data_IF_388177739360
#
_entry.id   IF_388177739360
#
_cell.length_a   1.000
_cell.length_b   1.000
_cell.length_c   1.000
_cell.angle_alpha   90.00
_cell.angle_beta   90.00
_cell.angle_gamma   90.00
#
_symmetry.space_group_name_H-M   'P 1'
#
loop_
_entity.id
_entity.type
_entity.pdbx_description
1 polymer ?
#
# COMPACT_ATOMS: atom_id res chain seq x y z
N UNK A 1 -21.85 -4.58 -2.89
CA UNK A 1 -21.80 -2.91 -4.11
C UNK A 1 -21.75 -3.64 -5.27
N UNK A 2 -22.63 -3.04 -6.12
CA UNK A 2 -22.16 -3.20 -7.87
C UNK A 2 -20.82 -2.52 -8.18
N UNK A 3 -20.27 -2.43 -9.35
CA UNK A 3 -19.56 -2.07 -10.12
C UNK A 3 -19.45 -0.32 -10.20
N UNK A 4 -21.23 -0.08 -10.76
CA UNK A 4 -21.06 1.03 -10.87
C UNK A 4 -21.10 1.97 -9.79
N UNK A 5 -21.96 1.45 -9.06
CA UNK A 5 -21.69 2.31 -7.25
C UNK A 5 -20.56 2.01 -6.82
N UNK A 6 -19.62 0.87 -7.39
CA UNK A 6 -18.10 1.12 -6.85
C UNK A 6 -17.10 2.75 -7.50
N UNK A 7 -17.43 2.77 -8.65
CA UNK A 7 -17.19 3.71 -9.23
C UNK A 7 -17.37 5.13 -9.08
N UNK A 8 -18.30 5.23 -8.46
CA UNK A 8 -19.25 6.28 -8.15
C UNK A 8 -18.52 6.72 -7.21
N UNK A 9 -18.19 5.71 -6.12
CA UNK A 9 -17.77 6.18 -4.40
C UNK A 9 -16.20 6.00 -5.05
N UNK A 10 -15.33 5.51 -5.65
CA UNK A 10 -14.35 5.64 -5.98
C UNK A 10 -13.76 6.88 -6.13
N UNK A 11 -14.89 7.65 -6.80
CA UNK A 11 -14.32 9.19 -7.10
C UNK A 11 -14.21 10.01 -6.07
N UNK A 12 -15.24 9.62 -5.34
CA UNK A 12 -15.56 10.14 -3.98
C UNK A 12 -14.49 10.02 -2.94
N UNK A 13 -13.82 8.81 -2.69
CA UNK A 13 -12.60 8.65 -2.02
C UNK A 13 -11.73 9.33 -2.44
N UNK A 14 -11.24 9.27 -3.97
CA UNK A 14 -9.92 10.00 -4.42
C UNK A 14 -9.85 11.32 -4.00
N UNK A 15 -10.69 12.19 -4.36
CA UNK A 15 -11.19 13.72 -3.20
C UNK A 15 -10.88 13.38 -1.84
N UNK A 16 -11.22 12.71 -0.93
CA UNK A 16 -11.42 12.59 -0.06
C UNK A 16 -9.81 12.13 0.59
N UNK A 17 -9.30 11.05 -0.02
CA UNK A 17 -7.87 10.96 -0.30
C UNK A 17 -7.13 12.17 -0.31
N UNK A 18 -7.11 12.77 -1.48
CA UNK A 18 -6.28 14.27 -2.02
C UNK A 18 -6.52 15.13 -1.03
N UNK A 19 -7.56 15.31 -0.23
CA UNK A 19 -7.44 16.19 0.46
C UNK A 19 -6.98 15.85 2.31
N UNK A 20 -7.21 14.79 2.47
CA UNK A 20 -6.82 14.15 4.04
C UNK A 20 -5.06 14.47 3.57
N UNK A 21 -4.35 13.70 2.61
CA UNK A 21 -2.52 14.07 1.98
C UNK A 21 -2.25 15.52 2.20
N UNK A 22 -3.29 16.66 1.28
CA UNK A 22 -2.85 18.03 1.41
C UNK A 22 -2.80 18.55 3.02
N UNK A 23 -3.81 17.91 3.95
CA UNK A 23 -3.78 18.41 5.12
C UNK A 23 -3.09 17.92 6.08
N UNK A 24 -2.90 16.67 5.94
CA UNK A 24 -1.60 16.14 6.88
C UNK A 24 -0.03 16.06 6.12
N UNK A 25 0.08 17.27 4.99
CA UNK A 25 1.30 17.00 4.29
C UNK A 25 2.51 15.48 4.66
N UNK A 26 1.28 15.11 4.26
CA UNK A 26 1.82 13.44 3.54
C UNK A 26 2.01 13.26 2.19
N UNK A 27 3.09 13.01 1.50
CA UNK A 27 3.77 12.97 0.28
C UNK A 27 3.89 11.66 -0.47
N UNK A 28 3.29 11.87 -1.66
CA UNK A 28 3.00 10.20 -2.20
C UNK A 28 3.57 10.39 -3.54
N UNK A 29 4.50 9.65 -4.15
CA UNK A 29 5.28 9.93 -5.76
C UNK A 29 4.40 10.07 -6.84
N UNK A 30 3.30 9.13 -6.63
CA UNK A 30 1.85 9.40 -7.56
C UNK A 30 0.48 8.20 -6.53
N UNK A 31 -0.85 9.74 -6.67
CA UNK A 31 -1.54 8.63 -6.86
C UNK A 31 -2.65 9.26 -8.17
N UNK A 32 -2.83 8.51 -8.77
CA UNK A 32 -4.04 8.12 -9.83
C UNK A 32 -4.85 7.50 -9.47
N UNK A 33 -6.50 8.04 -9.81
CA UNK A 33 -7.44 7.35 -10.25
C UNK A 33 -7.47 7.10 -12.23
N UNK A 34 -7.52 5.52 -12.33
CA UNK A 34 -7.13 4.77 -13.83
C UNK A 34 -7.60 4.04 -13.59
N UNK A 35 -7.83 3.39 -15.27
CA UNK A 35 -9.14 2.71 -16.10
C UNK A 35 -8.40 1.82 -16.94
N UNK A 36 -8.12 0.68 -16.98
CA UNK A 36 -7.71 -0.22 -17.41
C UNK A 36 -8.77 -1.70 -17.59
N UNK A 37 -8.71 -1.96 -18.71
CA UNK A 37 -9.99 -3.15 -19.03
C UNK A 37 -11.22 -2.94 -17.99
N UNK A 38 -11.63 -1.67 -18.68
CA UNK A 38 -13.02 -1.63 -18.21
C UNK A 38 -13.44 -1.47 -16.64
N UNK A 39 -12.11 -1.12 -15.98
CA UNK A 39 -12.20 -0.76 -14.20
C UNK A 39 -11.82 -0.24 -14.28
N UNK A 40 -12.14 1.06 -13.37
CA UNK A 40 -11.46 1.91 -12.28
C UNK A 40 -10.48 1.40 -11.38
N UNK A 41 -9.74 1.98 -10.95
CA UNK A 41 -8.66 1.71 -9.62
C UNK A 41 -7.84 2.88 -9.27
N UNK A 42 -7.73 2.83 -7.99
CA UNK A 42 -6.46 3.58 -7.62
C UNK A 42 -5.67 3.14 -7.37
N UNK A 43 -4.31 3.95 -7.96
CA UNK A 43 -3.45 3.97 -7.79
C UNK A 43 -2.10 4.57 -6.95
N UNK A 44 -1.43 4.01 -6.01
CA UNK A 44 -0.71 5.16 -5.30
C UNK A 44 0.97 4.11 -5.49
N UNK A 45 1.64 5.14 -4.97
CA UNK A 45 3.45 4.74 -5.10
C UNK A 45 3.92 6.06 -4.28
N UNK A 46 4.58 5.40 -3.01
CA UNK A 46 5.29 5.85 -1.87
C UNK A 46 6.34 5.07 -1.93
N UNK A 47 7.40 6.33 -1.90
CA UNK A 47 8.87 5.70 -0.97
C UNK A 47 8.87 5.62 0.49
N UNK A 48 9.50 4.68 0.90
CA UNK A 48 9.41 3.93 2.49
C UNK A 48 10.13 4.84 3.34
N UNK A 49 11.33 5.34 2.37
CA UNK A 49 12.35 6.03 3.17
C UNK A 49 12.34 7.33 3.52
N UNK A 50 12.19 7.93 4.58
CA UNK A 50 13.02 9.05 4.60
C UNK A 50 14.48 9.00 5.43
N UNK A 51 15.07 8.45 5.55
CA UNK A 51 16.51 8.09 5.76
C UNK A 51 17.27 6.74 5.67
N UNK A 52 18.31 6.38 4.79
CA UNK A 52 18.85 5.14 4.78
C UNK A 52 19.34 4.55 6.07
N UNK A 53 18.94 3.30 5.78
CA UNK A 53 19.41 2.48 7.08
C UNK A 53 20.56 2.44 7.64
N UNK A 54 20.42 3.19 8.61
CA UNK A 54 21.75 3.37 9.15
C UNK A 54 21.99 2.07 10.13
N UNK A 55 23.05 1.24 9.37
CA UNK A 55 23.42 -0.09 10.39
C UNK A 55 23.88 0.58 12.06
N UNK A 56 22.97 0.68 12.76
CA UNK A 56 23.90 0.83 13.99
C UNK A 56 24.63 -0.34 14.35
N UNK A 57 25.84 -0.92 13.95
CA UNK A 57 26.62 -1.53 14.94
C UNK A 57 27.32 -0.74 15.91
N UNK A 58 26.40 -0.66 17.11
CA UNK A 58 27.01 -0.55 18.48
C UNK A 58 28.81 -0.95 18.27
N UNK A 59 29.44 -0.70 18.65
CA UNK A 59 30.98 -1.31 18.79
C UNK A 59 31.22 -1.81 19.81
N UNK A 60 31.12 -3.00 19.95
CA UNK A 60 32.21 -3.48 21.35
C UNK A 60 32.85 -4.41 20.34
N UNK A 61 33.92 -4.22 20.03
CA UNK A 61 35.46 -4.97 20.13
C UNK A 61 35.42 -6.54 19.62
N UNK A 62 36.25 -6.59 18.59
CA UNK A 62 37.65 -7.39 18.98
C UNK A 62 38.17 -7.74 17.44
N UNK A 63 39.19 -7.58 17.15
CA UNK A 63 40.12 -7.67 16.15
C UNK A 63 39.88 -8.97 15.30
N UNK A 64 39.69 -9.15 14.28
CA UNK A 64 40.37 -9.73 13.22
C UNK A 64 39.95 -9.86 11.90
N UNK A 65 40.48 -9.92 11.19
CA UNK A 65 40.47 -9.79 9.54
C UNK A 65 39.49 -10.40 8.90
N UNK A 66 38.50 -9.92 8.15
CA UNK A 66 37.91 -10.48 7.17
C UNK A 66 36.88 -9.17 6.07
N UNK A 67 38.06 -9.51 4.37
CA UNK A 67 37.33 -8.81 3.82
C UNK A 67 35.89 -9.25 3.48
N UNK A 68 34.55 -8.59 3.84
CA UNK A 68 33.54 -8.01 3.36
C UNK A 68 33.57 -6.96 3.02
N UNK A 69 33.96 -6.83 1.71
CA UNK A 69 33.08 -6.04 0.69
C UNK A 69 31.50 -5.94 1.05
N UNK A 70 30.71 -5.19 1.84
CA UNK A 70 29.60 -4.74 1.49
C UNK A 70 29.51 -3.77 1.03
N UNK A 71 29.34 -3.60 -0.95
CA UNK A 71 28.66 -2.86 -0.70
C UNK A 71 27.70 -1.98 -0.39
N UNK A 72 27.19 -1.16 0.13
CA UNK A 72 26.39 -0.33 0.72
C UNK A 72 25.46 0.56 0.03
N UNK A 73 25.17 -0.60 -0.86
CA UNK A 73 24.07 -0.29 -1.64
C UNK A 73 22.77 0.70 -1.56
N UNK A 74 22.98 2.14 -1.87
CA UNK A 74 21.33 3.09 -1.19
C UNK A 74 20.60 2.65 -2.14
N UNK A 75 19.69 1.89 -0.88
CA UNK A 75 18.46 1.09 -1.42
C UNK A 75 17.23 2.02 -1.00
N UNK A 76 16.24 2.42 -2.15
CA UNK A 76 15.20 2.48 -1.38
C UNK A 76 13.71 1.72 -1.41
N UNK A 77 13.09 1.68 -0.65
CA UNK A 77 11.70 0.43 -0.45
C UNK A 77 10.51 1.53 -0.97
N UNK A 78 10.02 0.98 -1.95
CA UNK A 78 8.81 1.31 -2.54
C UNK A 78 7.25 0.50 -2.59
N UNK A 79 6.73 1.34 -1.89
CA UNK A 79 5.16 0.93 -1.55
C UNK A 79 4.22 1.09 -3.01
N UNK A 80 3.99 0.09 -3.37
CA UNK A 80 2.47 0.33 -4.79
C UNK A 80 1.54 -0.35 -3.67
N UNK A 81 0.32 0.41 -4.18
CA UNK A 81 -0.79 -0.23 -3.61
C UNK A 81 -1.84 0.14 -4.68
N UNK A 82 -2.91 -0.52 -4.70
CA UNK A 82 -4.04 -0.51 -5.89
C UNK A 82 -5.58 -0.51 -4.46
N UNK A 83 -6.52 0.28 -5.19
CA UNK A 83 -7.90 0.02 -4.81
C UNK A 83 -9.09 -0.44 -5.89
N UNK A 84 -9.19 -1.79 -6.06
CA UNK A 84 -10.32 -2.15 -7.25
C UNK A 84 -11.28 -2.62 -6.81
N UNK A 85 -12.13 -2.45 -8.08
CA UNK A 85 -13.22 -3.99 -7.61
C UNK A 85 -13.07 -5.03 -7.83
N UNK A 86 -13.16 -6.23 -7.26
CA UNK A 86 -13.24 -7.79 -7.61
C UNK A 86 -14.48 -8.27 -8.03
N UNK A 87 -14.70 -8.73 -9.19
CA UNK A 87 -15.85 -8.84 -9.95
C UNK A 87 -16.65 -9.59 -9.23
N UNK A 88 -15.67 -10.71 -8.92
CA UNK A 88 -16.23 -12.32 -8.30
C UNK A 88 -16.85 -12.01 -6.57
N UNK A 89 -16.14 -11.49 -6.17
CA UNK A 89 -16.70 -11.25 -4.52
C UNK A 89 -17.46 -9.88 -4.89
N UNK A 90 -17.99 -8.90 -5.65
CA UNK A 90 -18.06 -7.69 -5.66
C UNK A 90 -17.91 -6.83 -4.30
N UNK A 91 -17.17 -6.36 -4.34
CA UNK A 91 -16.37 -5.83 -3.08
C UNK A 91 -14.79 -5.28 -3.63
N UNK A 92 -14.88 -3.90 -2.61
CA UNK A 92 -13.35 -3.32 -3.03
C UNK A 92 -12.26 -4.49 -2.67
N UNK A 93 -11.06 -4.43 -2.86
CA UNK A 93 -9.78 -5.17 -2.68
C UNK A 93 -8.31 -4.07 -2.65
N UNK A 94 -7.37 -4.50 -1.48
CA UNK A 94 -6.24 -4.08 -2.40
C UNK A 94 -5.71 -4.90 -2.62
N UNK A 95 -4.90 -4.32 -3.82
CA UNK A 95 -3.61 -5.37 -3.93
C UNK A 95 -2.27 -4.15 -3.52
N UNK A 96 -1.72 -4.77 -3.31
CA UNK A 96 0.23 -4.10 -3.16
C UNK A 96 1.23 -4.94 -3.17
N UNK A 97 2.21 -4.42 -3.36
CA UNK A 97 3.70 -5.31 -4.16
C UNK A 97 5.15 -3.93 -3.20
N UNK A 98 6.30 -4.15 -2.48
CA UNK A 98 6.88 -3.55 -2.16
C UNK A 98 8.35 -3.70 -3.50
N UNK A 99 8.78 -2.69 -3.69
CA UNK A 99 9.77 -3.24 -4.90
C UNK A 99 11.04 -2.20 -4.20
N UNK A 100 12.19 -3.03 -4.55
CA UNK A 100 13.70 -2.20 -4.06
C UNK A 100 13.99 -1.91 -5.31
N UNK A 101 14.32 -0.47 -5.35
CA UNK A 101 15.18 0.49 -6.00
C UNK A 101 16.84 0.85 -5.93
N UNK A 102 17.39 0.23 -6.51
CA UNK A 102 18.70 0.51 -6.34
C UNK A 102 19.30 1.80 -7.03
N UNK A 103 20.00 2.70 -6.22
CA UNK A 103 20.38 4.23 -6.12
C UNK A 103 21.74 4.36 -6.75
N UNK A 104 22.30 3.46 -7.12
CA UNK A 104 24.11 3.72 -6.71
C UNK A 104 23.87 3.54 -8.78
N UNK A 105 23.37 3.12 -9.68
CA UNK A 105 23.83 2.90 -11.02
C UNK A 105 22.81 3.66 -12.04
N UNK A 106 23.20 3.86 -12.86
CA UNK A 106 22.60 4.81 -13.86
C UNK A 106 21.49 3.82 -14.93
N UNK A 107 21.17 2.96 -14.46
CA UNK A 107 20.01 2.36 -15.06
C UNK A 107 19.35 2.04 -13.26
N UNK A 108 17.53 2.39 -13.47
CA UNK A 108 16.86 2.01 -12.46
C UNK A 108 16.85 0.54 -12.56
N UNK A 109 17.52 0.15 -11.41
CA UNK A 109 16.70 -1.74 -11.66
C UNK A 109 16.14 -1.34 -10.06
N UNK A 110 14.47 -1.96 -10.47
CA UNK A 110 13.69 -1.96 -9.91
C UNK A 110 13.02 -3.21 -9.33
N UNK A 111 13.47 -3.98 -8.33
CA UNK A 111 12.75 -5.26 -8.29
C UNK A 111 11.76 -5.40 -7.11
N UNK A 112 10.71 -6.42 -7.60
CA UNK A 112 9.55 -6.99 -6.35
C UNK A 112 10.52 -7.30 -5.15
N UNK A 113 9.97 -7.53 -3.97
CA UNK A 113 10.43 -7.71 -2.78
C UNK A 113 9.04 -9.03 -2.32
N UNK A 114 9.30 -9.92 -2.40
CA UNK A 114 8.67 -10.89 -2.44
C UNK A 114 8.27 -11.95 -0.88
N UNK A 115 9.55 -11.68 0.05
CA UNK A 115 9.36 -11.94 1.54
C UNK A 115 9.27 -11.37 2.12
N UNK A 116 8.34 -11.29 2.69
CA UNK A 116 7.02 -10.67 3.72
C UNK A 116 7.98 -10.42 5.18
N UNK A 117 8.59 -12.01 5.50
CA UNK A 117 9.61 -11.62 6.94
C UNK A 117 10.68 -10.72 6.88
N UNK A 118 11.43 -10.55 5.41
CA UNK A 118 12.25 -8.97 5.35
C UNK A 118 11.77 -7.76 5.54
N UNK A 119 10.57 -7.62 5.14
CA UNK A 119 9.62 -6.41 5.03
C UNK A 119 9.11 -6.37 6.49
N UNK A 120 8.75 -7.55 7.07
CA UNK A 120 7.85 -7.05 8.36
C UNK A 120 8.90 -6.03 9.42
N UNK A 121 9.80 -6.63 9.35
CA UNK A 121 10.14 -5.42 10.88
C UNK A 121 10.38 -3.90 10.36
N UNK A 122 10.31 -3.34 8.81
CA UNK A 122 10.47 -2.46 8.15
C UNK A 122 9.05 -1.64 8.80
N UNK A 123 7.84 -2.69 8.31
CA UNK A 123 6.45 -2.07 8.33
C UNK A 123 6.38 -1.91 9.95
N UNK A 124 6.54 -2.79 10.66
CA UNK A 124 5.98 -2.83 12.18
C UNK A 124 6.82 -1.34 12.69
N UNK A 125 8.07 -0.80 12.23
CA UNK A 125 8.59 0.62 12.26
C UNK A 125 7.93 1.70 11.94
N UNK A 126 7.17 1.44 10.80
CA UNK A 126 6.59 2.43 10.15
C UNK A 126 5.00 2.78 10.63
N UNK A 127 4.83 2.06 11.97
CA UNK A 127 2.68 1.54 11.94
C UNK A 127 2.09 1.30 10.70
N UNK A 128 2.67 1.17 9.79
CA UNK A 128 2.45 0.37 8.49
C UNK A 128 1.82 -1.26 8.86
N UNK A 129 0.83 -1.81 8.49
CA UNK A 129 0.94 -2.94 8.45
C UNK A 129 0.58 -3.77 10.04
N UNK A 130 0.65 -3.24 11.23
CA UNK A 130 1.21 -3.13 12.47
C UNK A 130 0.43 -4.58 13.01
N UNK A 131 -0.68 -5.11 12.45
CA UNK A 131 -1.05 -6.67 12.63
C UNK A 131 -1.38 -7.43 11.41
N UNK A 132 -0.56 -7.06 10.19
CA UNK A 132 -0.73 -7.94 9.39
C UNK A 132 0.46 -9.14 9.35
N UNK A 133 0.31 -10.79 9.99
CA UNK A 133 0.62 -11.77 9.16
C UNK A 133 0.72 -12.16 8.44
N UNK A 134 1.91 -12.75 7.73
CA UNK A 134 2.33 -13.73 6.48
C UNK A 134 0.78 -14.63 5.71
N UNK A 135 -0.01 -14.77 6.70
CA UNK A 135 -1.33 -15.70 6.86
C UNK A 135 -2.15 -14.89 6.10
N UNK A 136 -2.48 -13.42 6.55
CA UNK A 136 -3.57 -12.73 6.31
C UNK A 136 -3.78 -11.98 4.35
N UNK A 137 -2.40 -12.28 3.77
CA UNK A 137 -2.07 -12.15 2.27
C UNK A 137 -2.04 -13.02 1.54
N UNK A 138 -2.25 -13.63 0.10
CA UNK A 138 -1.69 -13.99 -0.63
C UNK A 138 -0.97 -13.62 -2.06
N UNK A 139 -0.26 -14.08 -2.90
CA UNK A 139 0.26 -13.76 -4.05
C UNK A 139 -0.54 -14.34 -4.96
N UNK A 140 -1.15 -13.01 -5.81
CA UNK A 140 -1.52 -13.44 -6.61
C UNK A 140 -1.70 -12.23 -8.03
N UNK A 141 -2.31 -12.48 -9.36
CA UNK A 141 -2.04 -12.00 -10.21
C UNK A 141 -3.48 -10.47 -10.08
N UNK A 142 -3.18 -9.84 -10.26
CA UNK A 142 -4.27 -8.34 -10.17
C UNK A 142 -4.67 -8.54 -11.08
N UNK A 143 -6.34 -8.49 -11.05
CA UNK A 143 -7.87 -8.59 -11.67
C UNK A 143 -7.20 -7.60 -12.80
N UNK A 144 -6.50 -6.41 -12.95
CA UNK A 144 -6.32 -5.58 -14.05
C UNK A 144 -5.34 -5.53 -14.32
N UNK A 145 -4.00 -5.28 -13.35
CA UNK A 145 -2.90 -5.36 -13.71
C UNK A 145 -1.94 -6.66 -13.54
N UNK A 146 -2.42 -7.61 -15.02
CA UNK A 146 -2.32 -9.17 -14.77
C UNK A 146 -0.87 -9.56 -15.01
N UNK A 147 -0.13 -8.50 -15.67
CA UNK A 147 1.04 -8.45 -15.76
C UNK A 147 2.31 -8.99 -14.65
N UNK A 148 1.79 -8.98 -13.73
CA UNK A 148 2.88 -8.84 -12.75
C UNK A 148 2.24 -9.44 -11.18
N UNK A 149 2.51 -10.15 -10.33
CA UNK A 149 1.85 -10.78 -9.25
C UNK A 149 1.80 -9.62 -8.33
N UNK A 150 0.87 -9.24 -7.44
CA UNK A 150 0.59 -8.57 -5.75
C UNK A 150 0.53 -9.31 -4.88
N UNK A 151 0.83 -8.61 -4.32
CA UNK A 151 0.10 -9.38 -2.72
C UNK A 151 -1.71 -9.08 -2.91
N UNK A 152 -2.31 -9.55 -2.11
CA UNK A 152 -3.24 -9.69 -2.46
C UNK A 152 -4.01 -9.77 -0.74
N UNK A 153 -4.88 -9.17 -0.45
CA UNK A 153 -5.51 -8.74 1.01
C UNK A 153 -7.00 -9.35 0.76
N UNK A 154 -7.41 -10.94 1.53
CA UNK A 154 -8.04 -11.59 1.04
C UNK A 154 -9.72 -11.04 1.68
N UNK A 155 -10.71 -11.14 0.68
CA UNK A 155 -11.90 -10.55 0.54
C UNK A 155 -13.06 -10.44 1.42
N UNK A 156 -12.92 -12.18 2.12
CA UNK A 156 -13.93 -13.05 2.61
C UNK A 156 -14.29 -12.20 3.58
N UNK A 157 -14.08 -11.16 4.58
CA UNK A 157 -14.76 -10.66 5.74
C UNK A 157 -14.82 -9.22 5.30
N UNK A 158 -14.62 -8.92 3.85
CA UNK A 158 -14.97 -7.69 3.55
C UNK A 158 -16.65 -7.47 2.65
N UNK A 159 -17.29 -8.59 2.71
CA UNK A 159 -18.87 -8.44 2.15
C UNK A 159 -19.39 -8.69 3.24
N UNK A 160 -19.10 -9.23 4.58
CA UNK A 160 -19.40 -8.92 6.36
C UNK A 160 -19.77 -7.47 6.00
N UNK A 161 -18.66 -6.93 6.50
CA UNK A 161 -18.20 -5.48 6.95
C UNK A 161 -19.19 -4.89 5.79
N UNK A 162 -19.18 -4.52 4.56
CA UNK A 162 -20.09 -3.91 3.51
C UNK A 162 -21.40 -3.93 3.83
N UNK A 163 -21.71 -5.19 3.90
CA UNK A 163 -23.10 -5.36 4.09
C UNK A 163 -23.96 -4.88 5.50
N UNK A 164 -22.42 -4.07 6.34
CA UNK A 164 -23.51 -3.71 7.73
C UNK A 164 -23.53 -2.30 7.47
N UNK A 165 -23.02 -1.67 6.12
CA UNK A 165 -23.12 -0.42 6.05
C UNK A 165 -23.80 0.14 4.36
N UNK A 166 -25.39 0.85 4.88
CA UNK A 166 -26.23 1.14 4.37
C UNK A 166 -26.09 2.60 2.97
N UNK A 167 -25.09 3.02 3.61
CA UNK A 167 -24.24 4.04 2.82
C UNK A 167 -22.60 4.45 2.74
N UNK A 168 -21.89 5.04 1.49
CA UNK A 168 -20.67 5.41 1.78
C UNK A 168 -19.85 4.01 1.78
N UNK A 169 -20.35 2.95 1.55
CA UNK A 169 -19.42 1.38 1.60
C UNK A 169 -17.90 1.52 1.23
N UNK A 170 -17.45 2.07 0.71
CA UNK A 170 -16.32 2.07 0.01
C UNK A 170 -15.40 2.91 1.19
N UNK A 171 -15.73 4.27 1.76
CA UNK A 171 -15.25 4.93 2.73
C UNK A 171 -15.18 4.27 3.96
N UNK A 172 -16.43 3.52 4.64
CA UNK A 172 -16.19 3.04 5.85
C UNK A 172 -15.12 2.02 5.47
N UNK A 173 -15.33 1.00 4.03
CA UNK A 173 -14.30 0.25 4.09
C UNK A 173 -12.86 0.56 3.97
N UNK A 174 -12.60 1.89 3.49
CA UNK A 174 -11.04 2.51 3.79
C UNK A 174 -10.78 3.13 4.84
N UNK A 175 -11.61 3.28 6.22
CA UNK A 175 -11.46 3.33 7.50
C UNK A 175 -10.86 2.67 7.86
N UNK A 176 -11.23 1.20 7.95
CA UNK A 176 -11.03 -0.16 8.20
C UNK A 176 -9.27 -0.84 7.79
N UNK A 177 -9.63 -0.68 6.84
CA UNK A 177 -8.27 -1.23 5.45
C UNK A 177 -6.76 -0.11 5.28
N UNK A 178 -7.66 1.10 5.01
CA UNK A 178 -6.74 2.30 4.84
C UNK A 178 -5.69 2.45 5.99
N UNK A 179 -5.86 2.52 7.27
CA UNK A 179 -4.38 2.39 8.37
C UNK A 179 -3.70 1.51 8.02
N UNK A 180 -3.99 0.16 7.01
CA UNK A 180 -2.88 -0.70 6.90
C UNK A 180 -1.77 0.00 6.16
N UNK A 181 -2.12 1.11 5.73
CA UNK A 181 -1.38 1.50 3.94
C UNK A 181 -1.26 3.11 5.07
N UNK A 182 -1.13 3.38 6.10
CA UNK A 182 -0.93 4.61 6.51
C UNK A 182 -2.24 5.70 6.27
N UNK A 183 -2.64 5.38 5.76
CA UNK A 183 -4.15 6.12 5.80
C UNK A 183 -5.16 6.65 7.29
N UNK A 184 -5.13 7.22 8.51
CA UNK A 184 -5.62 6.95 9.36
C UNK A 184 -7.15 7.97 9.23
N UNK A 185 -7.68 7.92 8.08
CA UNK A 185 -8.88 8.92 8.01
C UNK A 185 -9.73 8.69 9.30
N UNK A 186 -10.10 9.93 9.55
CA UNK A 186 -10.98 10.19 11.01
C UNK A 186 -12.16 10.91 10.32
N UNK A 187 -13.80 10.72 10.82
CA UNK A 187 -14.34 11.32 10.22
C UNK A 187 -14.59 13.06 9.79
N UNK A 188 -13.90 13.96 10.68
CA UNK A 188 -13.48 15.19 10.36
C UNK A 188 -12.67 15.35 8.87
N UNK A 189 -11.85 14.47 8.36
CA UNK A 189 -11.55 14.32 7.37
C UNK A 189 -12.29 13.78 6.12
N UNK A 190 -13.42 13.36 6.44
CA UNK A 190 -14.67 13.60 5.26
C UNK A 190 -15.70 14.36 5.13
N UNK A 191 -15.24 14.93 4.50
CA UNK A 191 -16.15 16.67 4.21
C UNK A 191 -18.17 16.46 4.75
N UNK A 192 -18.71 16.99 5.25
CA UNK A 192 -19.62 16.87 6.24
C UNK A 192 -21.03 17.11 4.72
N UNK A 193 -20.40 18.17 3.91
CA UNK A 193 -20.96 18.43 2.69
C UNK A 193 -21.27 17.34 1.38
N UNK A 194 -20.81 16.25 1.23
CA UNK A 194 -20.44 15.27 0.54
C UNK A 194 -21.39 14.21 0.64
N UNK A 195 -22.62 14.36 1.24
CA UNK A 195 -23.75 13.54 1.45
C UNK A 195 -25.33 14.06 1.71
#
# INVERSE_FOLDING_TARGET
MNQIQFNVELNSLFQIIQNYLINKNIFYESINLKSQRNQSFLYFRKSLDEKPLNNNNNNNNNNNNNHNNHNNHNIQIILEFTISFHKSYQVPVFYFKFLKKFLDNDYENIKPIWDLDKISNHLHNLNYLSDLNSNNFNITNHNILTDEHWFFIHPCMTNELINTFNSNCLINWFQIYGPLFGFNLLLSDINPYLY
#
